data_IF_982636809244
#
_entry.id   IF_982636809244
#
_cell.length_a   1.000
_cell.length_b   1.000
_cell.length_c   1.000
_cell.angle_alpha   90.00
_cell.angle_beta   90.00
_cell.angle_gamma   90.00
#
_symmetry.space_group_name_H-M   'P 1'
#
loop_
_entity.id
_entity.type
_entity.pdbx_description
1 polymer ?
#
# COMPACT_ATOMS: atom_id res chain seq x y z
N UNK A 1 -7.00 3.25 -15.39
CA UNK A 1 -6.10 4.45 -14.99
C UNK A 1 -6.14 4.73 -13.99
N UNK A 2 -5.18 5.54 -12.98
CA UNK A 2 -4.79 5.94 -11.43
C UNK A 2 -6.23 6.96 -11.77
N UNK A 3 -7.09 7.03 -10.69
CA UNK A 3 -7.87 8.08 -10.05
C UNK A 3 -7.31 8.69 -9.28
N UNK A 4 -7.25 10.69 -9.54
CA UNK A 4 -7.15 11.39 -8.59
C UNK A 4 -8.11 12.07 -7.95
N UNK A 5 -8.22 12.40 -6.72
CA UNK A 5 -9.86 12.52 -6.01
C UNK A 5 -9.24 14.46 -6.57
N UNK A 6 -10.72 15.32 -7.12
CA UNK A 6 -10.44 16.68 -6.71
C UNK A 6 -10.53 16.96 -5.46
N UNK A 7 -9.57 17.81 -5.03
CA UNK A 7 -9.14 18.37 -3.81
C UNK A 7 -9.17 19.90 -4.26
N UNK A 8 -9.51 20.65 -3.30
CA UNK A 8 -9.14 22.02 -3.55
C UNK A 8 -7.81 22.15 -3.21
N UNK A 9 -6.99 22.88 -3.75
CA UNK A 9 -5.56 23.56 -3.12
C UNK A 9 -4.82 22.13 -3.65
N UNK A 10 -4.89 21.29 -4.66
CA UNK A 10 -4.14 20.24 -4.72
C UNK A 10 -3.20 20.88 -5.87
N UNK A 11 -3.16 21.57 -6.51
CA UNK A 11 -2.45 21.81 -7.47
C UNK A 11 -1.41 22.77 -6.58
N UNK A 12 -1.33 23.70 -5.84
CA UNK A 12 -0.29 24.35 -5.02
C UNK A 12 0.25 23.52 -4.01
N UNK A 13 0.11 22.30 -3.52
CA UNK A 13 0.72 21.45 -3.05
C UNK A 13 2.21 21.13 -3.48
N UNK A 14 3.43 21.77 -2.46
CA UNK A 14 4.60 21.66 -2.88
C UNK A 14 5.58 20.31 -2.84
N UNK A 15 4.76 19.56 -1.76
CA UNK A 15 5.40 18.66 -1.35
C UNK A 15 5.28 17.28 -2.45
N UNK A 16 6.33 15.75 -2.05
CA UNK A 16 5.50 14.91 -3.46
C UNK A 16 4.53 14.35 -3.01
N UNK A 17 4.09 14.08 -4.17
CA UNK A 17 2.53 13.59 -4.77
C UNK A 17 2.34 12.76 -5.24
N UNK A 18 1.99 11.28 -5.29
CA UNK A 18 1.85 10.32 -5.98
C UNK A 18 0.79 9.54 -5.96
N UNK A 19 0.02 8.62 -6.91
CA UNK A 19 -0.89 7.71 -6.57
C UNK A 19 -0.21 6.46 -6.30
N UNK A 20 -0.76 5.48 -5.67
CA UNK A 20 -0.31 3.97 -5.54
C UNK A 20 0.19 3.27 -6.71
N UNK A 21 -0.41 3.34 -7.31
CA UNK A 21 -0.58 3.05 -8.95
C UNK A 21 0.43 3.30 -9.82
N UNK A 22 0.83 4.23 -9.46
CA UNK A 22 2.34 4.76 -10.28
C UNK A 22 3.44 5.43 -9.14
N UNK A 23 3.72 4.33 -8.09
CA UNK A 23 4.90 4.55 -6.81
C UNK A 23 6.09 5.25 -7.37
N UNK A 24 6.35 5.86 -6.83
CA UNK A 24 7.95 6.95 -7.07
C UNK A 24 8.84 5.94 -5.95
N UNK A 25 9.56 5.10 -6.60
CA UNK A 25 10.54 3.77 -6.24
C UNK A 25 11.50 5.07 -5.84
N UNK A 26 11.97 6.21 -6.06
CA UNK A 26 13.16 6.77 -5.79
C UNK A 26 12.90 7.42 -4.70
N UNK A 27 11.83 8.13 -4.09
CA UNK A 27 11.14 8.86 -2.91
C UNK A 27 11.65 8.30 -1.65
N UNK A 28 12.35 9.10 -0.55
CA UNK A 28 12.64 8.24 0.27
C UNK A 28 11.57 9.03 1.19
N UNK A 29 11.03 7.99 2.26
CA UNK A 29 9.67 8.39 2.55
C UNK A 29 10.11 8.77 4.41
N UNK A 30 11.85 8.18 4.86
CA UNK A 30 12.15 8.48 6.04
C UNK A 30 12.37 9.86 6.63
N UNK A 31 11.37 10.12 7.70
CA UNK A 31 11.57 11.43 8.61
C UNK A 31 10.39 12.28 8.01
N UNK A 32 9.39 11.44 7.24
CA UNK A 32 8.58 12.59 6.25
C UNK A 32 7.14 12.67 7.17
N UNK A 33 6.65 13.62 6.96
CA UNK A 33 5.07 13.27 7.33
C UNK A 33 4.15 13.55 6.23
N UNK A 34 3.65 12.51 6.31
CA UNK A 34 2.89 10.98 5.05
C UNK A 34 1.45 11.84 4.76
N UNK A 35 0.50 12.02 4.85
CA UNK A 35 -0.60 11.95 4.32
C UNK A 35 -1.29 11.07 3.38
N UNK A 36 -1.91 9.55 3.53
CA UNK A 36 -2.82 8.75 2.86
C UNK A 36 -3.91 9.01 2.72
N UNK A 37 -4.19 9.20 1.44
CA UNK A 37 -6.19 9.40 1.15
C UNK A 37 -6.47 8.15 0.40
N UNK A 38 -7.35 7.71 1.50
CA UNK A 38 -7.89 6.34 1.11
C UNK A 38 -7.46 5.27 2.03
N UNK A 39 -8.48 4.01 2.41
CA UNK A 39 -8.25 2.99 3.08
C UNK A 39 -8.47 1.75 2.35
N UNK A 40 -8.51 1.68 1.28
CA UNK A 40 -8.51 0.79 -0.21
C UNK A 40 -8.03 -0.97 0.21
N UNK A 41 -7.65 -1.97 -0.98
CA UNK A 41 -6.79 -2.68 -0.67
C UNK A 41 -5.39 -2.37 -0.80
N UNK A 42 -4.70 -1.45 -1.41
CA UNK A 42 -3.58 -1.01 -1.55
C UNK A 42 -2.86 -0.69 -0.20
N UNK A 43 -3.79 0.82 0.56
CA UNK A 43 -3.18 1.12 2.20
C UNK A 43 -3.07 0.29 2.57
N UNK A 44 -3.92 -0.80 3.00
CA UNK A 44 -3.76 -1.68 4.12
C UNK A 44 -2.52 -2.76 3.49
N UNK A 45 -2.03 -2.53 2.09
CA UNK A 45 -0.43 -3.25 1.86
C UNK A 45 0.64 -2.51 2.48
N UNK A 46 0.49 -1.53 2.09
CA UNK A 46 1.77 -0.49 1.80
C UNK A 46 1.85 0.71 3.11
N UNK A 47 0.81 0.97 3.64
CA UNK A 47 0.77 1.77 5.11
C UNK A 47 1.20 1.16 6.35
N UNK A 48 1.25 0.22 6.43
CA UNK A 48 2.07 -0.69 7.83
C UNK A 48 3.57 -0.82 7.45
N UNK A 49 4.12 -0.81 5.99
CA UNK A 49 5.20 -1.23 5.44
C UNK A 49 5.89 0.62 5.72
N UNK A 50 5.78 1.42 5.16
CA UNK A 50 5.96 3.30 5.34
C UNK A 50 5.98 3.64 6.88
N UNK A 51 4.67 3.21 7.73
CA UNK A 51 4.82 3.55 8.71
C UNK A 51 5.79 3.78 10.06
N UNK A 52 6.81 2.42 10.04
CA UNK A 52 7.85 2.47 10.31
C UNK A 52 8.56 3.48 9.92
N UNK A 53 8.97 3.83 8.99
CA UNK A 53 10.13 5.05 8.41
C UNK A 53 9.19 6.66 8.25
N UNK A 54 8.31 6.66 8.69
CA UNK A 54 7.49 7.75 8.13
C UNK A 54 7.57 8.69 9.91
N UNK A 55 8.07 10.09 10.39
CA UNK A 55 7.99 10.89 11.30
C UNK A 55 6.06 10.94 11.89
N UNK A 56 5.08 11.28 11.05
CA UNK A 56 4.16 11.09 11.08
C UNK A 56 3.13 10.44 9.82
N UNK A 57 2.20 10.04 10.09
CA UNK A 57 1.63 9.25 8.91
C UNK A 57 -0.46 9.47 9.97
N UNK A 58 -0.35 10.48 8.77
CA UNK A 58 -2.13 10.75 8.41
C UNK A 58 -2.99 9.46 7.79
N UNK A 59 -3.91 8.83 8.24
CA UNK A 59 -4.58 8.20 7.09
C UNK A 59 -6.07 8.81 7.29
N UNK A 60 -6.59 9.21 6.32
CA UNK A 60 -7.77 10.20 5.55
C UNK A 60 -8.37 8.85 5.19
N UNK A 61 -9.68 8.76 6.10
CA UNK A 61 -10.63 7.27 5.58
C UNK A 61 -11.83 8.10 5.42
N UNK A 62 -12.75 7.45 4.10
CA UNK A 62 -13.67 7.78 3.91
C UNK A 62 -14.71 7.07 4.96
N UNK A 63 -14.22 5.66 4.48
CA UNK A 63 -15.25 4.75 4.88
C UNK A 63 -14.53 3.43 5.10
N UNK A 64 -14.49 2.81 6.30
CA UNK A 64 -14.10 1.82 7.20
C UNK A 64 -13.86 0.44 5.76
N UNK A 65 -13.42 -0.03 5.39
CA UNK A 65 -12.87 -1.49 4.85
C UNK A 65 -13.35 -2.30 5.86
N UNK A 66 -13.61 -3.53 5.52
CA UNK A 66 -13.83 -4.86 6.38
C UNK A 66 -12.49 -5.44 5.81
N UNK A 67 -11.34 -5.57 7.20
CA UNK A 67 -10.19 -6.36 7.33
C UNK A 67 -9.70 -7.72 8.16
N UNK A 68 -9.61 -8.54 7.15
CA UNK A 68 -9.16 -10.30 7.85
C UNK A 68 -8.30 -10.38 7.62
N UNK A 69 -7.28 -10.71 8.98
CA UNK A 69 -6.29 -11.45 8.92
C UNK A 69 -5.68 -11.85 7.83
N UNK A 70 -4.71 -11.34 7.40
CA UNK A 70 -4.29 -12.22 6.10
C UNK A 70 -2.85 -13.39 6.53
N UNK A 71 -2.29 -14.40 7.10
CA UNK A 71 -1.64 -14.93 7.02
C UNK A 71 -0.79 -15.00 5.74
N UNK A 72 0.28 -13.95 6.01
CA UNK A 72 1.78 -13.78 4.96
C UNK A 72 2.79 -15.16 5.64
N UNK A 73 2.86 -15.85 4.98
CA UNK A 73 3.37 -17.19 5.16
C UNK A 73 4.74 -17.33 4.14
N UNK A 74 5.97 -17.44 4.74
CA UNK A 74 7.08 -17.45 3.68
C UNK A 74 7.10 -18.89 3.09
N UNK A 75 6.90 -19.16 1.58
CA UNK A 75 6.66 -20.34 0.83
C UNK A 75 8.45 -20.34 0.70
N UNK A 76 8.43 -21.79 1.16
CA UNK A 76 9.99 -22.32 1.39
C UNK A 76 9.70 -23.31 0.19
N UNK A 77 10.87 -23.44 -0.68
CA UNK A 77 11.21 -24.37 -1.32
C UNK A 77 10.09 -25.86 -1.73
N UNK A 78 10.01 -26.38 -0.59
CA UNK A 78 9.20 -27.46 -0.09
C UNK A 78 8.06 -27.38 -0.52
N UNK A 79 7.09 -26.34 -0.24
CA UNK A 79 5.93 -25.58 -0.71
C UNK A 79 5.81 -25.29 -2.32
N UNK A 80 6.94 -24.44 -2.62
CA UNK A 80 7.08 -24.21 -3.91
C UNK A 80 6.48 -25.48 -4.79
N UNK A 81 7.42 -26.45 -4.51
CA UNK A 81 7.30 -27.36 -5.24
C UNK A 81 6.64 -28.33 -5.29
N UNK A 82 5.79 -28.41 -4.15
CA UNK A 82 4.21 -28.69 -4.11
C UNK A 82 3.12 -28.16 -5.10
N UNK A 83 3.33 -27.23 -5.05
CA UNK A 83 2.75 -26.05 -5.79
C UNK A 83 2.76 -26.22 -6.98
N UNK A 84 4.13 -26.03 -7.61
CA UNK A 84 4.19 -26.27 -9.15
C UNK A 84 3.86 -27.77 -9.64
N UNK A 85 4.16 -28.71 -8.69
CA UNK A 85 3.58 -30.15 -9.08
C UNK A 85 2.26 -30.49 -9.19
N UNK A 86 1.60 -29.58 -8.34
CA UNK A 86 -0.43 -29.91 -8.30
C UNK A 86 -0.65 -28.65 -8.57
N UNK A 87 -1.17 -28.45 -10.10
CA UNK A 87 -1.73 -27.12 -10.61
C UNK A 87 -3.24 -26.90 -9.90
N UNK A 88 -3.56 -28.04 -9.35
CA UNK A 88 -4.89 -27.69 -8.82
C UNK A 88 -5.29 -26.81 -7.52
N UNK A 89 -3.49 -26.59 -6.71
CA UNK A 89 -3.29 -25.96 -6.12
C UNK A 89 -3.38 -24.20 -6.09
N UNK A 90 -3.09 -24.19 -7.29
CA UNK A 90 -3.30 -22.61 -7.98
C UNK A 90 -4.82 -22.38 -8.43
N UNK A 91 -5.60 -22.94 -8.19
CA UNK A 91 -7.38 -22.85 -8.74
C UNK A 91 -7.80 -21.64 -7.34
#
# INVERSE_FOLDING_TARGET
>A
EAQIPRLEGLDTFTGEMFHSAKWNHDYDLTGKRIAVIGTGASAIQFVPQIQPKAKELFVFQRTAPWVLPKPDTDLGEFSKSIIAKYPAIQA
#
